data_IF_600009505767
#
_entry.id   IF_600009505767
#
_cell.length_a   1.000
_cell.length_b   1.000
_cell.length_c   1.000
_cell.angle_alpha   90.00
_cell.angle_beta   90.00
_cell.angle_gamma   90.00
#
_symmetry.space_group_name_H-M   'P 1'
#
loop_
_entity.id
_entity.type
_entity.pdbx_description
1 polymer ?
#
# COMPACT_ATOMS: atom_id res chain seq x y z
N UNK A 1 -20.21 -28.60 17.61
CA UNK A 1 -18.90 -28.12 17.66
C UNK A 1 -19.23 -26.72 18.01
N UNK A 2 -18.27 -26.22 19.13
CA UNK A 2 -18.65 -24.82 19.57
C UNK A 2 -17.46 -23.70 18.95
N UNK A 3 -17.59 -22.50 18.66
CA UNK A 3 -16.92 -21.31 18.46
C UNK A 3 -16.49 -21.23 20.14
N UNK A 4 -14.92 -21.06 19.83
CA UNK A 4 -14.69 -20.83 21.50
C UNK A 4 -14.14 -19.59 21.41
N UNK A 5 -14.39 -18.13 20.70
CA UNK A 5 -13.55 -17.25 20.13
C UNK A 5 -15.16 -16.33 20.56
N UNK A 6 -16.32 -16.59 21.27
CA UNK A 6 -17.33 -15.56 21.17
C UNK A 6 -17.58 -16.58 23.33
N UNK A 7 -18.03 -15.67 23.76
CA UNK A 7 -18.40 -15.94 25.12
C UNK A 7 -19.63 -16.78 24.72
N UNK A 8 -20.73 -16.75 23.85
CA UNK A 8 -22.01 -17.33 23.43
C UNK A 8 -22.40 -18.90 22.86
N UNK A 9 -20.93 -19.23 22.61
CA UNK A 9 -20.10 -20.17 21.65
C UNK A 9 -20.76 -20.17 20.10
N UNK A 10 -21.40 -19.26 19.40
CA UNK A 10 -22.26 -19.16 18.08
C UNK A 10 -20.50 -18.47 17.27
N UNK A 11 -20.85 -19.39 15.98
CA UNK A 11 -19.80 -18.85 15.16
C UNK A 11 -20.24 -17.01 14.89
N UNK A 12 -19.51 -16.46 14.33
CA UNK A 12 -19.65 -15.05 13.84
C UNK A 12 -18.52 -14.77 12.63
N UNK A 13 -18.73 -14.37 11.94
CA UNK A 13 -17.98 -13.73 10.68
C UNK A 13 -16.86 -12.47 11.65
N UNK A 14 -17.69 -11.79 12.62
CA UNK A 14 -16.45 -10.67 12.77
C UNK A 14 -15.24 -11.18 13.84
N UNK A 15 -15.78 -12.48 14.78
CA UNK A 15 -14.78 -13.13 15.65
C UNK A 15 -13.86 -13.78 15.17
N UNK A 16 -14.55 -14.07 13.61
CA UNK A 16 -13.38 -15.11 12.68
C UNK A 16 -12.27 -14.40 12.20
N UNK A 17 -12.84 -13.35 11.35
CA UNK A 17 -12.06 -11.97 10.81
C UNK A 17 -11.01 -11.89 12.07
N UNK A 18 -11.38 -11.16 13.17
CA UNK A 18 -10.27 -10.54 13.99
C UNK A 18 -9.67 -11.72 15.02
N UNK A 19 -9.70 -13.20 14.68
CA UNK A 19 -8.89 -14.39 15.59
C UNK A 19 -7.87 -14.28 13.63
N UNK A 20 -8.30 -14.36 12.74
CA UNK A 20 -7.60 -14.59 11.48
C UNK A 20 -6.16 -13.43 11.44
N UNK A 21 -6.80 -12.12 11.88
CA UNK A 21 -5.90 -10.56 11.59
C UNK A 21 -4.91 -10.53 12.98
N UNK A 22 -5.20 -11.31 14.05
CA UNK A 22 -4.36 -11.12 14.94
C UNK A 22 -3.36 -12.74 15.01
N UNK A 23 -3.72 -13.58 14.62
CA UNK A 23 -3.09 -15.46 14.38
C UNK A 23 -1.86 -15.06 12.84
N UNK A 24 -2.49 -14.42 12.12
CA UNK A 24 -2.29 -14.62 10.67
C UNK A 24 -1.50 -13.46 10.02
N UNK A 25 -1.93 -12.37 10.65
CA UNK A 25 -1.69 -11.35 9.81
C UNK A 25 -0.66 -10.31 10.38
N UNK A 26 0.35 -10.55 10.20
CA UNK A 26 1.29 -9.41 10.91
C UNK A 26 1.21 -7.70 10.64
N UNK A 27 0.27 -7.15 11.65
CA UNK A 27 0.27 -5.69 11.63
C UNK A 27 1.02 -5.28 11.20
N UNK A 28 2.33 -5.12 11.93
CA UNK A 28 3.39 -4.45 11.79
C UNK A 28 3.86 -3.92 10.10
N UNK A 29 4.01 -5.07 9.47
CA UNK A 29 3.88 -5.08 8.05
C UNK A 29 2.61 -4.36 7.32
N UNK A 30 1.76 -4.19 8.08
CA UNK A 30 0.59 -3.28 7.03
C UNK A 30 0.61 -2.03 7.50
N UNK A 31 1.05 -1.89 8.60
CA UNK A 31 1.65 -0.27 9.53
C UNK A 31 2.66 0.39 8.53
N UNK A 32 2.39 0.92 7.40
CA UNK A 32 3.73 1.66 7.34
C UNK A 32 3.64 3.07 8.33
N UNK A 33 4.91 3.03 8.57
CA UNK A 33 5.28 3.98 9.40
C UNK A 33 5.56 5.55 8.74
N UNK A 34 4.60 6.32 9.49
CA UNK A 34 4.56 7.74 8.47
C UNK A 34 3.66 8.79 9.61
N UNK A 35 3.51 10.09 9.16
CA UNK A 35 2.94 11.10 9.91
C UNK A 35 2.05 11.41 9.06
N UNK A 36 0.34 10.14 8.97
CA UNK A 36 -0.53 10.99 8.21
C UNK A 36 -1.73 11.82 8.36
N UNK A 37 -1.34 12.68 9.62
CA UNK A 37 -1.72 13.68 9.99
C UNK A 37 -1.22 14.89 8.97
N UNK A 38 0.21 15.17 8.74
CA UNK A 38 0.38 16.20 7.40
C UNK A 38 -0.53 15.54 6.21
N UNK A 39 -0.59 14.76 5.84
CA UNK A 39 -1.64 14.77 4.55
C UNK A 39 -3.16 14.67 4.46
N UNK A 40 -3.31 14.95 5.73
CA UNK A 40 -4.79 14.89 6.39
C UNK A 40 -4.98 16.77 6.00
N UNK A 41 -3.21 17.52 7.07
CA UNK A 41 -4.03 18.76 7.41
C UNK A 41 -3.89 19.75 6.51
N UNK A 42 -2.49 18.86 5.05
CA UNK A 42 -2.82 19.88 4.05
C UNK A 42 -3.97 20.53 3.35
N UNK A 43 -3.82 21.82 3.19
CA UNK A 43 -4.98 22.52 2.33
C UNK A 43 -5.27 22.01 0.64
N UNK A 44 -5.39 20.70 0.02
CA UNK A 44 -5.09 20.97 -1.24
C UNK A 44 -6.30 19.93 -1.41
N UNK A 45 -6.65 19.80 -2.91
CA UNK A 45 -8.08 19.11 -3.38
C UNK A 45 -8.38 17.53 -2.79
N UNK A 46 -9.15 16.67 -2.17
CA UNK A 46 -8.86 15.68 -1.97
C UNK A 46 -8.36 14.60 -2.50
N UNK A 47 -8.60 14.57 -4.14
CA UNK A 47 -8.15 13.68 -4.91
C UNK A 47 -6.35 14.19 -4.99
N UNK A 48 -5.48 15.03 -4.35
CA UNK A 48 -4.49 15.14 -4.57
C UNK A 48 -3.82 14.52 -2.78
N UNK A 49 -4.77 14.36 -2.21
CA UNK A 49 -4.65 14.31 -0.70
C UNK A 49 -4.76 12.68 -1.15
N UNK A 50 -5.44 11.87 -1.64
CA UNK A 50 -5.26 10.58 -2.21
C UNK A 50 -4.38 10.03 -3.22
N UNK A 51 -3.76 10.96 -3.97
CA UNK A 51 -2.66 10.44 -4.61
C UNK A 51 -1.35 10.50 -4.12
N UNK A 52 -1.18 11.81 -3.00
CA UNK A 52 -0.01 11.65 -2.30
C UNK A 52 -0.19 10.73 -1.03
N UNK A 53 -1.28 10.07 -0.56
CA UNK A 53 -1.31 8.65 0.12
C UNK A 53 -1.06 7.69 -0.31
N UNK A 54 -1.43 7.54 -1.13
CA UNK A 54 -0.97 6.31 -2.68
C UNK A 54 0.61 6.54 -2.97
N UNK A 55 1.14 7.85 -3.18
CA UNK A 55 2.45 7.55 -3.32
C UNK A 55 3.61 7.14 -2.22
N UNK A 56 3.27 7.93 -0.54
CA UNK A 56 3.39 7.13 0.30
C UNK A 56 3.80 5.69 0.51
N UNK A 57 2.63 5.23 0.68
CA UNK A 57 2.15 3.54 0.54
C UNK A 57 2.94 2.48 -0.73
N UNK A 58 3.60 3.50 -1.79
CA UNK A 58 3.93 2.63 -2.46
C UNK A 58 3.31 2.01 -3.36
N UNK A 59 1.82 2.47 -3.53
CA UNK A 59 0.63 1.68 -3.98
C UNK A 59 0.80 2.18 -5.58
N UNK A 60 1.45 3.01 -6.50
CA UNK A 60 1.28 3.39 -7.11
C UNK A 60 1.47 1.95 -8.44
N UNK A 61 0.84 2.55 -9.65
CA UNK A 61 1.25 1.21 -10.71
C UNK A 61 2.48 1.67 -11.30
N UNK A 62 3.90 1.32 -10.79
CA UNK A 62 5.00 1.35 -11.24
C UNK A 62 5.35 0.01 -11.93
N UNK A 63 6.18 0.01 -12.70
CA UNK A 63 6.27 -0.67 -13.62
C UNK A 63 7.33 -1.78 -12.60
N UNK A 64 7.83 -1.28 -11.72
CA UNK A 64 8.67 -2.06 -10.57
C UNK A 64 7.54 -2.68 -9.77
N UNK A 65 6.34 -2.31 -9.55
CA UNK A 65 5.39 -3.08 -8.79
C UNK A 65 4.53 -3.73 -9.51
N UNK A 66 4.43 -3.38 -10.55
CA UNK A 66 3.50 -4.53 -11.53
C UNK A 66 4.21 -5.78 -11.90
N UNK A 67 5.79 -5.65 -11.88
CA UNK A 67 6.27 -6.69 -11.97
C UNK A 67 6.65 -8.10 -10.26
N UNK A 68 6.51 -7.10 -8.97
CA UNK A 68 6.53 -7.60 -7.97
C UNK A 68 4.71 -8.44 -7.88
N UNK A 69 4.29 -8.12 -8.90
CA UNK A 69 2.41 -8.68 -9.02
C UNK A 69 2.45 -9.49 -10.52
N UNK A 70 3.16 -9.91 -10.94
CA UNK A 70 3.70 -10.95 -12.24
C UNK A 70 3.35 -10.52 -12.86
N UNK A 71 2.91 -9.02 -13.55
CA UNK A 71 2.79 -8.73 -14.63
C UNK A 71 3.88 -8.52 -15.38
N UNK A 72 4.56 -9.02 -16.48
CA UNK A 72 5.25 -9.17 -17.62
C UNK A 72 5.27 -7.65 -18.56
N UNK A 73 6.68 -6.72 -18.20
CA UNK A 73 6.36 -5.46 -18.70
C UNK A 73 7.95 -5.50 -18.28
N UNK A 74 8.95 -4.51 -19.02
CA UNK A 74 10.08 -3.88 -19.02
C UNK A 74 9.93 -3.09 -17.58
N UNK A 75 11.02 -3.24 -17.05
CA UNK A 75 11.32 -2.63 -15.53
C UNK A 75 12.09 -1.24 -16.06
N UNK A 76 12.46 -0.48 -17.03
CA UNK A 76 13.01 0.67 -17.66
C UNK A 76 12.26 1.54 -17.84
N UNK A 77 12.30 2.56 -17.12
CA UNK A 77 11.13 4.07 -17.33
C UNK A 77 11.22 4.30 -19.03
N UNK A 78 10.01 4.46 -19.07
CA UNK A 78 9.34 5.10 -20.57
C UNK A 78 10.30 6.16 -20.60
N UNK A 79 10.28 7.32 -19.85
CA UNK A 79 10.38 8.88 -19.83
C UNK A 79 12.47 8.96 -19.89
N UNK A 80 13.47 8.32 -19.88
CA UNK A 80 14.22 8.40 -19.31
C UNK A 80 14.85 6.75 -19.96
N UNK A 81 14.37 5.87 -19.87
CA UNK A 81 15.02 4.69 -20.80
C UNK A 81 16.15 4.10 -20.27
N UNK A 82 16.56 4.74 -18.99
CA UNK A 82 18.21 4.10 -18.82
C UNK A 82 18.07 3.95 -17.06
N UNK A 83 16.96 4.42 -16.39
CA UNK A 83 16.76 3.39 -14.76
C UNK A 83 15.52 2.95 -14.73
N UNK A 84 15.30 2.59 -14.00
CA UNK A 84 14.29 1.34 -13.05
C UNK A 84 12.88 2.33 -12.84
N UNK A 85 11.87 1.89 -13.40
CA UNK A 85 10.68 2.72 -13.12
C UNK A 85 9.91 2.37 -11.59
N UNK A 86 10.70 3.03 -10.34
CA UNK A 86 10.23 2.68 -9.09
C UNK A 86 9.14 3.84 -8.60
N UNK A 87 8.36 4.39 -7.65
CA UNK A 87 8.06 5.57 -7.52
C UNK A 87 8.90 7.33 -7.26
N UNK A 88 9.84 6.60 -6.57
CA UNK A 88 10.84 8.21 -6.67
C UNK A 88 11.02 8.52 -8.02
N UNK A 89 11.50 7.53 -8.75
CA UNK A 89 12.30 7.56 -10.15
C UNK A 89 11.07 8.21 -11.06
N UNK A 90 9.95 7.69 -11.05
CA UNK A 90 8.74 8.24 -11.47
C UNK A 90 8.42 9.84 -11.23
N UNK A 91 8.33 9.92 -10.21
CA UNK A 91 7.77 11.47 -9.48
C UNK A 91 8.27 12.31 -8.61
N UNK A 92 10.04 11.60 -8.40
CA UNK A 92 11.34 13.06 -7.73
C UNK A 92 12.08 13.11 -8.79
N UNK A 93 12.67 12.31 -9.49
CA UNK A 93 13.63 12.20 -10.14
C UNK A 93 13.41 12.04 -11.82
N UNK A 94 12.85 13.27 -11.94
CA UNK A 94 12.58 14.00 -13.89
C UNK A 94 13.58 14.67 -13.54
N UNK A 95 14.93 14.47 -13.20
CA UNK A 95 15.88 15.29 -13.85
C UNK A 95 16.02 14.85 -15.10
N UNK A 96 16.18 14.81 -16.21
CA UNK A 96 16.75 14.51 -17.07
C UNK A 96 17.92 15.78 -17.61
N UNK A 97 19.35 15.59 -16.85
CA UNK A 97 20.68 16.42 -17.12
C UNK A 97 20.86 15.36 -18.49
#
# INVERSE_FOLDING_TARGET
>A
MVWRYVNNGGYNVKSAYNLIMEKFVDQASLCKEGDWSLIRKIDIPPRVKLFLWRLCYDCLPTKTKLRTRGVECSLMCALCENQIENVFHAFCHLSKE
#
